data_IF_502682950389
#
_entry.id   IF_502682950389
#
_cell.length_a   1.000
_cell.length_b   1.000
_cell.length_c   1.000
_cell.angle_alpha   90.00
_cell.angle_beta   90.00
_cell.angle_gamma   90.00
#
_symmetry.space_group_name_H-M   'P 1'
#
loop_
_entity.id
_entity.type
_entity.pdbx_description
1 polymer ?
#
# COMPACT_ATOMS: atom_id res chain seq x y z
N UNK A 1 -15.45 33.55 86.07
CA UNK A 1 -14.24 33.99 87.02
C UNK A 1 -12.92 34.00 85.99
N UNK A 2 -12.21 34.71 85.77
CA UNK A 2 -11.01 35.31 85.19
C UNK A 2 -11.17 34.73 84.19
N UNK A 3 -10.83 35.74 82.48
CA UNK A 3 -10.45 36.39 81.68
C UNK A 3 -8.69 36.81 82.31
N UNK A 4 -8.00 37.45 81.61
CA UNK A 4 -7.52 36.67 80.35
C UNK A 4 -5.66 36.20 80.23
N UNK A 5 -5.25 36.00 78.91
CA UNK A 5 -3.50 36.76 78.69
C UNK A 5 -3.58 36.47 77.37
N UNK A 6 -3.55 37.71 76.53
CA UNK A 6 -2.82 38.05 75.35
C UNK A 6 -1.40 37.83 75.83
N UNK A 7 -0.89 37.30 74.56
CA UNK A 7 0.49 37.69 73.94
C UNK A 7 1.11 37.67 72.54
N UNK A 8 0.72 38.87 71.47
CA UNK A 8 1.36 39.37 70.70
C UNK A 8 3.35 39.08 70.43
N UNK A 9 3.16 38.57 69.23
CA UNK A 9 4.52 39.38 68.23
C UNK A 9 5.00 37.91 67.49
N UNK A 10 5.01 38.19 66.71
CA UNK A 10 6.53 38.89 65.42
C UNK A 10 6.28 37.49 64.56
N UNK A 11 5.97 38.43 63.10
CA UNK A 11 6.00 38.52 61.95
C UNK A 11 7.08 37.40 61.62
N UNK A 12 7.17 36.14 60.58
CA UNK A 12 7.92 35.49 60.02
C UNK A 12 7.60 35.26 58.45
N UNK A 13 7.75 36.53 57.59
CA UNK A 13 8.13 36.10 56.28
C UNK A 13 8.52 35.12 55.98
N UNK A 14 7.91 33.79 55.47
CA UNK A 14 9.23 32.34 54.72
C UNK A 14 8.13 32.31 53.32
N UNK A 15 8.71 33.40 52.26
CA UNK A 15 8.54 33.39 50.37
C UNK A 15 8.63 31.82 50.51
N UNK A 16 7.37 31.44 50.50
CA UNK A 16 8.17 30.04 49.95
C UNK A 16 7.72 30.10 48.72
N UNK A 17 8.59 30.11 47.28
CA UNK A 17 8.44 29.54 46.47
C UNK A 17 8.08 28.60 45.54
N UNK A 18 6.99 28.61 45.46
CA UNK A 18 5.94 26.83 44.88
C UNK A 18 6.48 27.13 43.60
N UNK A 19 7.60 26.45 43.40
CA UNK A 19 7.68 25.90 42.18
C UNK A 19 6.68 25.11 41.79
N UNK A 20 6.36 25.23 40.60
CA UNK A 20 5.12 24.75 39.82
C UNK A 20 6.16 24.05 38.82
N UNK A 21 6.60 22.82 39.14
CA UNK A 21 6.89 21.28 37.90
C UNK A 21 5.67 21.34 36.73
N UNK A 22 5.86 22.60 35.99
CA UNK A 22 5.09 22.22 34.78
C UNK A 22 5.63 20.98 34.16
N UNK A 23 4.51 19.84 34.42
CA UNK A 23 4.58 18.38 33.60
C UNK A 23 4.68 19.13 31.84
N UNK A 24 5.37 19.66 31.24
CA UNK A 24 5.15 19.30 29.67
C UNK A 24 5.39 18.16 28.96
N UNK A 25 4.00 18.23 28.69
CA UNK A 25 3.40 17.26 28.43
C UNK A 25 3.90 17.04 26.83
N UNK A 26 5.02 16.85 26.02
CA UNK A 26 5.46 16.33 24.61
C UNK A 26 4.41 15.57 24.20
N UNK A 27 3.42 15.97 24.03
CA UNK A 27 2.48 15.70 22.90
C UNK A 27 3.29 15.35 21.52
N UNK A 28 3.95 14.23 21.49
CA UNK A 28 4.99 13.95 20.43
C UNK A 28 3.42 13.34 19.39
N UNK A 29 3.30 14.56 18.91
CA UNK A 29 2.23 14.21 17.15
C UNK A 29 3.30 13.40 16.30
N UNK A 30 3.56 12.02 16.35
CA UNK A 30 3.09 11.51 15.67
C UNK A 30 2.90 11.66 14.27
N UNK A 31 3.09 12.47 13.84
CA UNK A 31 2.07 12.81 12.45
C UNK A 31 2.87 11.24 11.55
N UNK A 32 2.33 10.61 11.35
CA UNK A 32 2.52 9.55 9.95
C UNK A 32 3.11 10.56 8.92
N UNK A 33 3.82 9.38 8.36
CA UNK A 33 4.34 10.61 6.99
C UNK A 33 3.40 10.59 6.22
N UNK A 34 3.03 11.81 5.89
CA UNK A 34 2.29 12.14 4.56
C UNK A 34 2.64 11.31 4.02
N UNK A 35 1.88 10.29 2.93
CA UNK A 35 2.16 9.49 1.88
C UNK A 35 2.40 10.87 0.76
N UNK A 36 3.78 11.01 0.08
CA UNK A 36 4.17 11.78 -0.78
C UNK A 36 3.18 11.06 -1.76
N UNK A 37 2.72 12.00 -2.46
CA UNK A 37 1.58 11.70 -3.71
C UNK A 37 3.03 12.32 -5.02
N UNK A 38 3.48 10.86 -5.40
CA UNK A 38 4.95 11.33 -6.53
C UNK A 38 3.49 11.54 -7.78
N UNK A 39 3.86 12.87 -8.40
CA UNK A 39 3.42 12.90 -10.07
C UNK A 39 4.17 11.65 -11.02
N UNK A 40 3.06 11.07 -11.16
CA UNK A 40 2.90 10.00 -11.80
C UNK A 40 2.25 8.41 -11.42
N UNK A 41 1.90 8.94 -10.10
CA UNK A 41 1.55 7.86 -9.11
C UNK A 41 0.17 7.41 -8.53
N UNK A 42 -0.57 6.75 -8.69
CA UNK A 42 -1.89 6.62 -8.35
C UNK A 42 -2.05 6.13 -7.01
N UNK A 43 -1.75 6.76 -5.89
CA UNK A 43 -1.61 6.20 -4.52
C UNK A 43 -2.81 6.88 -3.47
N UNK A 44 -3.41 7.35 -4.32
CA UNK A 44 -4.76 8.17 -3.74
C UNK A 44 -5.54 6.94 -2.37
N UNK A 45 -6.25 7.01 -1.84
CA UNK A 45 -7.69 6.13 -1.12
C UNK A 45 -8.35 6.40 -1.96
N UNK A 46 -9.04 5.30 -2.27
CA UNK A 46 -10.33 5.13 -3.01
C UNK A 46 -11.65 3.89 -2.29
N UNK A 47 -12.85 4.25 -3.00
CA UNK A 47 -13.78 3.22 -2.34
C UNK A 47 -14.43 2.55 -3.37
N UNK A 48 -14.56 1.41 -3.40
CA UNK A 48 -15.39 0.49 -4.65
C UNK A 48 -16.40 -0.51 -2.98
N UNK A 49 -17.75 -0.12 -3.23
CA UNK A 49 -19.04 -0.88 -2.90
C UNK A 49 -18.92 -0.44 -1.26
N UNK A 50 -18.54 0.55 -0.84
CA UNK A 50 -18.60 1.07 0.34
C UNK A 50 -17.16 0.22 1.29
N UNK A 51 -16.24 -0.53 0.71
CA UNK A 51 -14.91 -0.58 1.52
C UNK A 51 -14.04 0.56 0.73
N UNK A 52 -13.25 1.06 1.69
CA UNK A 52 -12.15 2.23 1.45
C UNK A 52 -10.55 1.11 1.33
N UNK A 53 -10.25 1.42 0.48
CA UNK A 53 -8.96 0.70 -0.21
C UNK A 53 -8.10 2.14 0.40
N UNK A 54 -6.60 1.04 0.75
CA UNK A 54 -5.10 2.38 0.96
C UNK A 54 -3.57 1.72 0.20
N UNK A 55 -4.09 2.78 -0.85
CA UNK A 55 -2.86 1.90 -1.16
C UNK A 55 -1.47 2.97 -0.47
N UNK A 56 -0.36 1.12 -1.38
CA UNK A 56 0.75 1.78 -0.44
C UNK A 56 1.41 3.11 -1.07
N UNK A 57 2.49 3.55 -0.19
CA UNK A 57 3.35 4.50 -0.62
C UNK A 57 4.52 3.93 -1.31
N UNK A 58 5.17 4.83 -2.35
CA UNK A 58 6.36 4.07 -3.13
C UNK A 58 7.50 3.25 -2.57
N UNK A 59 7.94 3.91 -1.25
CA UNK A 59 8.59 3.57 -0.42
C UNK A 59 8.58 2.46 0.05
N UNK A 60 7.09 1.78 0.25
CA UNK A 60 6.38 0.60 0.94
C UNK A 60 6.16 -0.30 -0.40
N UNK A 61 6.58 -0.03 -1.41
CA UNK A 61 6.00 -0.90 -2.42
C UNK A 61 7.50 -1.87 -3.25
N UNK A 62 8.44 -0.79 -3.03
CA UNK A 62 9.85 -1.49 -3.69
C UNK A 62 10.04 -2.50 -2.57
N UNK A 63 10.19 -3.66 -3.37
CA UNK A 63 10.83 -5.04 -2.87
C UNK A 63 9.87 -5.76 -1.73
N UNK A 64 8.56 -4.89 -2.13
CA UNK A 64 7.11 -5.86 -1.71
C UNK A 64 6.74 -7.26 -2.24
N UNK A 65 6.91 -8.05 -1.08
CA UNK A 65 6.22 -9.25 -1.88
C UNK A 65 5.22 -10.05 -0.49
N UNK A 66 4.36 -10.82 -1.56
CA UNK A 66 3.14 -11.27 -1.07
C UNK A 66 2.48 -12.26 -1.99
N UNK A 67 2.58 -13.28 -1.07
CA UNK A 67 1.58 -14.75 -1.24
C UNK A 67 0.22 -14.61 -1.07
N UNK A 68 -0.61 -15.31 -2.31
CA UNK A 68 -2.09 -15.30 -2.18
C UNK A 68 -2.52 -15.83 -3.57
N UNK A 69 -3.57 -15.92 -3.60
CA UNK A 69 -4.30 -16.69 -5.06
C UNK A 69 -4.69 -15.22 -6.22
N UNK A 70 -3.78 -15.61 -6.83
CA UNK A 70 -4.23 -15.07 -8.39
C UNK A 70 -5.35 -15.67 -9.54
N UNK A 71 -6.63 -14.78 -9.86
CA UNK A 71 -7.23 -15.32 -11.13
C UNK A 71 -6.81 -14.54 -12.22
N UNK A 72 -7.09 -14.75 -13.17
CA UNK A 72 -6.90 -13.83 -14.64
C UNK A 72 -8.58 -13.60 -14.63
N UNK A 73 -8.49 -12.19 -15.82
CA UNK A 73 -9.47 -11.90 -16.52
C UNK A 73 -9.72 -11.51 -17.88
N UNK A 74 -10.41 -11.63 -19.03
CA UNK A 74 -10.86 -11.03 -20.28
C UNK A 74 -11.54 -10.23 -19.96
N UNK A 75 -11.36 -8.73 -20.50
CA UNK A 75 -11.95 -7.77 -20.80
C UNK A 75 -12.03 -7.57 -21.72
N UNK A 76 -12.13 -8.14 -22.92
CA UNK A 76 -11.89 -8.21 -24.07
C UNK A 76 -13.36 -8.42 -24.31
N UNK A 77 -14.45 -7.76 -24.37
CA UNK A 77 -15.87 -7.54 -25.06
C UNK A 77 -15.39 -7.75 -26.64
N UNK A 78 -16.14 -8.49 -27.35
CA UNK A 78 -16.72 -8.58 -28.52
C UNK A 78 -15.13 -8.46 -29.54
N UNK A 79 -14.50 -9.67 -29.58
CA UNK A 79 -13.25 -9.94 -30.68
C UNK A 79 -12.23 -8.60 -30.34
N UNK A 80 -12.18 -8.30 -28.94
CA UNK A 80 -11.09 -7.30 -28.52
C UNK A 80 -11.34 -5.57 -29.43
N UNK A 81 -12.66 -5.74 -29.79
CA UNK A 81 -13.03 -4.31 -30.23
C UNK A 81 -13.52 -2.98 -29.35
N UNK A 82 -14.29 -3.51 -27.86
CA UNK A 82 -14.23 -2.82 -26.90
C UNK A 82 -12.92 -3.19 -25.93
N UNK A 83 -11.77 -2.49 -25.55
CA UNK A 83 -10.98 -2.85 -24.47
C UNK A 83 -11.80 -1.68 -23.83
N UNK A 84 -11.51 -2.18 -22.73
CA UNK A 84 -11.70 -1.09 -20.75
C UNK A 84 -10.68 -0.56 -21.16
N UNK A 85 -10.73 0.65 -20.40
CA UNK A 85 -9.50 1.32 -19.59
C UNK A 85 -9.37 1.06 -18.31
N UNK A 86 -7.83 1.12 -18.19
CA UNK A 86 -7.85 0.56 -16.76
C UNK A 86 -7.76 1.72 -15.57
N UNK A 87 -7.49 1.90 -14.23
CA UNK A 87 -7.67 2.69 -13.58
C UNK A 87 -6.57 3.71 -13.83
N UNK A 88 -5.59 3.66 -14.38
CA UNK A 88 -4.57 4.64 -14.98
C UNK A 88 -4.91 5.66 -16.62
N UNK A 89 -6.40 4.95 -17.31
CA UNK A 89 -6.28 5.31 -18.31
C UNK A 89 -5.63 5.02 -19.53
N UNK A 90 -5.19 3.60 -19.30
CA UNK A 90 -4.67 2.87 -19.80
C UNK A 90 -5.51 1.75 -20.62
N UNK A 91 -5.35 1.16 -22.10
CA UNK A 91 -6.01 0.61 -22.91
C UNK A 91 -5.94 -1.23 -22.23
N UNK A 92 -6.62 -1.86 -22.21
CA UNK A 92 -6.99 -3.07 -22.01
C UNK A 92 -6.06 -3.80 -23.61
N UNK A 93 -5.43 -4.42 -23.42
CA UNK A 93 -4.74 -5.37 -24.44
C UNK A 93 -4.63 -7.01 -23.99
N UNK A 94 -5.43 -8.16 -24.91
CA UNK A 94 -5.15 -9.29 -24.12
C UNK A 94 -3.56 -9.95 -24.36
N UNK A 95 -3.09 -9.74 -25.38
CA UNK A 95 -1.69 -9.83 -25.63
C UNK A 95 -0.83 -8.89 -24.80
N UNK A 96 -1.31 -7.82 -24.06
CA UNK A 96 -0.39 -7.33 -22.76
C UNK A 96 -0.09 -8.26 -21.86
N UNK A 97 1.06 -8.13 -21.42
CA UNK A 97 1.18 -8.82 -19.83
C UNK A 97 1.03 -7.37 -19.18
N UNK A 98 -0.26 -7.36 -18.14
CA UNK A 98 -0.46 -6.18 -17.50
C UNK A 98 -1.48 -7.15 -16.28
N UNK A 99 -1.79 -6.81 -15.18
CA UNK A 99 -2.16 -6.86 -13.97
C UNK A 99 -3.17 -5.78 -13.15
N UNK A 100 -4.37 -6.28 -12.53
CA UNK A 100 -4.86 -5.43 -11.73
C UNK A 100 -3.94 -5.38 -9.80
N UNK A 101 -3.49 -5.09 -9.24
CA UNK A 101 -3.95 -5.04 -7.75
C UNK A 101 -4.65 -3.94 -6.67
N UNK A 102 -4.95 -4.50 -5.51
CA UNK A 102 -5.92 -3.19 -4.97
C UNK A 102 -5.20 -2.35 -4.30
N UNK A 103 -4.20 -2.41 -3.49
CA UNK A 103 -3.12 -1.79 -2.81
C UNK A 103 -1.51 -0.96 -3.75
N UNK A 104 -0.68 -1.70 -4.90
CA UNK A 104 -0.13 -1.15 -5.02
C UNK A 104 0.07 0.02 -5.80
N UNK A 105 0.89 0.78 -5.51
CA UNK A 105 0.77 2.07 -6.27
C UNK A 105 1.38 1.43 -7.55
N UNK A 106 -0.08 2.57 -8.43
CA UNK A 106 0.17 2.21 -9.75
C UNK A 106 0.95 3.40 -11.20
N UNK A 107 1.19 3.26 -11.97
CA UNK A 107 2.03 2.14 -12.45
C UNK A 107 3.14 1.51 -11.39
N UNK A 108 3.25 0.09 -11.32
CA UNK A 108 4.18 -0.35 -11.41
C UNK A 108 4.93 -2.15 -12.11
N UNK A 109 5.62 -2.04 -11.91
CA UNK A 109 6.09 -3.71 -12.46
C UNK A 109 6.50 -4.63 -11.59
N UNK A 110 5.87 -6.38 -11.40
CA UNK A 110 5.60 -6.94 -10.95
C UNK A 110 6.05 -8.51 -11.29
N UNK A 111 7.08 -8.96 -10.70
CA UNK A 111 7.36 -10.52 -10.81
C UNK A 111 6.22 -11.56 -10.21
N UNK A 112 5.13 -12.22 -11.06
CA UNK A 112 4.45 -13.20 -10.48
C UNK A 112 4.75 -14.53 -10.60
N UNK A 113 5.57 -15.61 -9.31
CA UNK A 113 5.64 -16.62 -9.76
C UNK A 113 4.21 -17.67 -9.03
N UNK A 114 3.78 -18.43 -10.46
CA UNK A 114 2.78 -19.65 -9.89
C UNK A 114 3.65 -20.66 -8.50
N UNK A 115 3.44 -20.82 -7.88
CA UNK A 115 3.76 -21.88 -6.73
C UNK A 115 3.67 -23.11 -7.16
N UNK A 116 2.86 -23.27 -7.95
CA UNK A 116 2.39 -24.86 -8.60
C UNK A 116 3.74 -24.58 -9.93
N UNK A 117 3.86 -24.47 -10.56
CA UNK A 117 4.55 -24.40 -11.59
C UNK A 117 5.82 -24.05 -11.44
N UNK A 118 6.44 -23.34 -10.48
CA UNK A 118 7.60 -22.72 -10.67
C UNK A 118 7.92 -21.44 -11.66
N UNK A 119 6.97 -21.41 -12.42
CA UNK A 119 6.95 -20.38 -13.65
C UNK A 119 6.85 -19.26 -13.15
N UNK A 120 7.21 -18.07 -13.96
CA UNK A 120 7.37 -16.49 -13.40
C UNK A 120 6.76 -15.72 -14.51
N UNK A 121 5.96 -14.52 -14.35
CA UNK A 121 6.14 -13.41 -15.71
C UNK A 121 5.93 -12.71 -14.87
N UNK A 122 7.02 -10.99 -15.59
CA UNK A 122 7.10 -9.93 -15.23
C UNK A 122 5.56 -9.62 -15.87
N UNK A 123 4.84 -8.40 -15.14
CA UNK A 123 3.68 -8.20 -15.42
C UNK A 123 3.50 -6.55 -14.90
N UNK A 124 3.03 -5.66 -16.04
CA UNK A 124 2.73 -4.52 -15.34
C UNK A 124 1.25 -4.30 -14.74
N UNK A 125 1.63 -4.00 -13.36
CA UNK A 125 0.19 -3.56 -12.70
C UNK A 125 -0.06 -1.97 -12.55
N UNK A 126 -1.16 -1.85 -13.89
CA UNK A 126 -1.95 -0.55 -14.25
C UNK A 126 -3.42 -0.67 -14.05
N UNK A 127 -4.03 -1.79 -12.89
CA UNK A 127 -5.23 -1.32 -13.10
C UNK A 127 -5.72 -1.74 -10.96
N UNK A 128 -6.80 -1.87 -11.20
CA UNK A 128 -7.01 -1.91 -9.58
C UNK A 128 -7.97 -2.62 -9.64
N UNK A 129 -8.07 -4.08 -8.28
CA UNK A 129 -8.93 -5.15 -8.00
C UNK A 129 -7.57 -6.14 -7.83
N UNK A 130 -7.88 -7.43 -7.69
CA UNK A 130 -9.36 -7.85 -6.99
C UNK A 130 -10.22 -7.23 -6.18
N UNK A 131 -11.54 -6.90 -6.52
CA UNK A 131 -12.48 -6.55 -5.24
C UNK A 131 -13.39 -8.36 -4.44
N UNK A 132 -12.76 -9.56 -5.28
CA UNK A 132 -13.14 -10.42 -4.53
C UNK A 132 -12.27 -10.93 -3.35
N UNK A 133 -12.81 -11.26 -2.43
CA UNK A 133 -12.16 -11.73 -1.19
C UNK A 133 -10.76 -13.21 -1.07
N UNK A 134 -9.60 -12.73 -0.74
CA UNK A 134 -8.96 -14.06 -0.82
C UNK A 134 -7.90 -14.49 -2.39
N UNK A 135 -8.55 -13.26 -3.15
CA UNK A 135 -7.72 -12.87 -4.14
C UNK A 135 -6.57 -11.34 -3.74
N UNK A 136 -5.47 -11.75 -4.27
CA UNK A 136 -4.18 -10.60 -4.14
C UNK A 136 -4.06 -9.75 -6.12
N UNK A 137 -3.92 -10.75 -7.12
CA UNK A 137 -3.73 -9.85 -8.22
C UNK A 137 -5.06 -10.94 -9.34
N UNK A 138 -5.25 -10.09 -10.34
CA UNK A 138 -5.80 -10.74 -11.71
C UNK A 138 -5.41 -10.13 -12.39
N UNK A 139 -5.10 -11.52 -13.40
CA UNK A 139 -3.77 -11.04 -13.90
C UNK A 139 -4.44 -10.93 -15.77
N UNK A 140 -3.62 -10.49 -16.60
CA UNK A 140 -3.98 -9.92 -18.18
C UNK A 140 -4.35 -12.02 -18.62
N UNK A 141 -5.18 -12.50 -19.58
CA UNK A 141 -4.85 -13.47 -20.12
C UNK A 141 -3.82 -14.24 -20.54
N UNK A 142 -2.72 -13.20 -21.06
CA UNK A 142 -1.80 -13.45 -21.78
C UNK A 142 -0.62 -14.01 -20.62
N UNK A 143 -0.74 -13.22 -19.18
CA UNK A 143 -0.06 -13.48 -18.52
C UNK A 143 -0.31 -14.96 -17.67
N UNK A 144 -1.53 -14.95 -17.29
CA UNK A 144 -1.86 -16.20 -17.25
C UNK A 144 -1.40 -17.96 -17.97
N UNK A 145 -1.75 -17.45 -19.30
CA UNK A 145 -0.82 -18.06 -20.18
C UNK A 145 0.46 -18.90 -19.68
N UNK A 146 1.32 -17.64 -19.55
CA UNK A 146 2.63 -17.75 -19.75
C UNK A 146 3.14 -18.54 -18.06
N UNK A 147 1.67 -18.77 -16.71
CA UNK A 147 2.29 -19.35 -15.59
C UNK A 147 1.44 -20.96 -15.96
N UNK A 148 1.15 -21.33 -16.98
CA UNK A 148 0.07 -22.52 -17.22
C UNK A 148 -0.98 -22.47 -16.15
N UNK A 149 -1.91 -21.35 -15.90
CA UNK A 149 -2.68 -20.93 -15.26
C UNK A 149 -3.94 -20.79 -15.79
N UNK A 150 -4.44 -20.37 -16.99
CA UNK A 150 -4.86 -20.16 -17.54
C UNK A 150 -6.58 -21.29 -17.52
N UNK A 151 -6.15 -22.63 -17.93
CA UNK A 151 -7.08 -23.92 -18.07
C UNK A 151 -7.36 -23.72 -16.47
N UNK A 152 -6.97 -23.16 -15.45
CA UNK A 152 -7.11 -23.17 -13.88
C UNK A 152 -8.60 -22.52 -13.72
N UNK A 153 -8.25 -21.39 -14.14
CA UNK A 153 -8.52 -19.94 -13.48
C UNK A 153 -8.21 -19.52 -12.69
N UNK A 154 -7.78 -20.04 -11.42
CA UNK A 154 -6.84 -19.63 -10.06
C UNK A 154 -6.05 -20.33 -9.91
N UNK A 155 -4.52 -19.65 -9.43
CA UNK A 155 -3.70 -20.29 -8.66
C UNK A 155 -3.41 -19.71 -7.56
N UNK A 156 -2.08 -20.64 -6.93
CA UNK A 156 -1.34 -19.51 -5.42
C UNK A 156 -0.29 -19.42 -6.18
N UNK A 157 0.33 -17.93 -6.16
CA UNK A 157 0.93 -17.07 -6.81
C UNK A 157 1.99 -16.24 -5.01
N UNK A 158 2.84 -15.98 -5.53
CA UNK A 158 4.09 -14.97 -4.99
C UNK A 158 4.00 -13.93 -6.08
N UNK A 159 3.98 -13.00 -5.45
CA UNK A 159 4.29 -11.77 -6.58
C UNK A 159 5.73 -10.54 -5.43
N UNK A 160 6.34 -10.34 -6.38
CA UNK A 160 7.57 -9.46 -5.58
C UNK A 160 7.30 -8.20 -6.67
N UNK A 161 7.44 -6.99 -6.07
CA UNK A 161 7.71 -5.75 -6.92
C UNK A 161 8.94 -5.53 -7.20
N UNK A 162 8.97 -5.14 -8.68
CA UNK A 162 10.31 -4.79 -9.14
C UNK A 162 10.61 -3.15 -9.35
N UNK A 163 9.67 -2.62 -9.92
CA UNK A 163 9.87 -1.19 -9.87
C UNK A 163 8.69 -0.41 -9.79
N UNK A 164 8.42 0.99 -9.21
CA UNK A 164 7.03 1.69 -9.41
C UNK A 164 7.63 2.66 -10.45
N UNK A 165 6.50 2.88 -11.19
CA UNK A 165 6.11 4.33 -11.84
C UNK A 165 6.56 3.98 -13.06
N UNK A 166 7.12 4.68 -14.20
CA UNK A 166 7.53 5.34 -15.33
C UNK A 166 8.04 6.60 -15.85
N UNK A 167 9.03 6.08 -16.82
CA UNK A 167 10.27 6.99 -17.35
C UNK A 167 10.79 7.55 -16.34
N UNK A 168 11.04 8.84 -15.80
CA UNK A 168 12.06 9.69 -14.91
C UNK A 168 11.46 9.27 -13.77
N UNK A 169 10.21 9.03 -13.90
CA UNK A 169 9.68 8.26 -12.11
C UNK A 169 10.00 7.41 -12.22
N UNK A 170 10.47 6.68 -12.49
CA UNK A 170 10.31 4.67 -12.42
C UNK A 170 11.69 5.04 -11.24
N UNK A 171 10.87 4.26 -10.12
CA UNK A 171 12.23 3.81 -9.08
C UNK A 171 12.32 2.15 -9.14
N UNK A 172 13.54 1.84 -9.34
CA UNK A 172 13.40 0.18 -8.91
C UNK A 172 13.92 -0.33 -7.41
N UNK A 173 13.19 -1.48 -7.39
CA UNK A 173 13.09 -1.84 -5.91
C UNK A 173 14.79 -2.53 -5.78
N UNK A 174 15.65 -2.58 -4.50
CA UNK A 174 16.88 -3.38 -4.33
C UNK A 174 17.03 -4.83 -5.33
N UNK A 175 17.69 -5.01 -5.40
CA UNK A 175 18.04 -6.94 -6.09
C UNK A 175 17.74 -7.30 -5.44
N UNK A 176 17.13 -8.29 -6.16
CA UNK A 176 16.21 -10.17 -5.55
C UNK A 176 17.33 -10.47 -4.82
N UNK A 177 17.30 -10.98 -3.52
CA UNK A 177 18.80 -11.52 -3.11
C UNK A 177 18.38 -13.16 -3.98
N UNK A 178 19.72 -13.29 -4.75
CA UNK A 178 19.97 -14.54 -5.04
C UNK A 178 19.70 -15.54 -4.21
N UNK A 179 18.82 -16.68 -4.46
CA UNK A 179 19.06 -17.93 -3.47
C UNK A 179 20.43 -18.77 -3.11
N UNK A 180 21.05 -19.01 -2.76
CA UNK A 180 22.28 -19.31 -1.82
C UNK A 180 22.21 -21.15 -2.46
#
# INVERSE_FOLDING_TARGET
MFLPYNYNMHAGIIRGTAMLAGLLWLAACSSSPKSRDYPGYMTRPYTIRGHRYHPMSVEQALGFEQTGIASHYNECSLWGLVSGSTAIGENVRPWHLHAAHPTLPLPCEVLVQSLRTGKSVKVRVNDRGPFVRNRIIDLSEKAAERLDMKHHGLDRVRITVLSVGDGKWKREAPPLATPA
#
